data_IF_149401852173
#
_entry.id   IF_149401852173
#
_cell.length_a   1.000
_cell.length_b   1.000
_cell.length_c   1.000
_cell.angle_alpha   90.00
_cell.angle_beta   90.00
_cell.angle_gamma   90.00
#
_symmetry.space_group_name_H-M   'P 1'
#
loop_
_entity.id
_entity.type
_entity.pdbx_description
1 polymer ?
#
# COMPACT_ATOMS: atom_id res chain seq x y z
N UNK A 1 -34.01 -10.85 -11.62
CA UNK A 1 -34.77 -9.50 -11.47
C UNK A 1 -33.81 -8.53 -12.17
N UNK A 2 -33.88 -8.08 -13.46
CA UNK A 2 -33.00 -6.40 -14.01
C UNK A 2 -32.70 -5.85 -13.34
N UNK A 3 -31.52 -5.45 -12.61
CA UNK A 3 -31.42 -4.62 -11.72
C UNK A 3 -31.71 -3.28 -13.29
N UNK A 4 -33.09 -2.58 -12.87
CA UNK A 4 -33.10 -0.90 -13.63
C UNK A 4 -31.62 -0.21 -12.99
N UNK A 5 -30.86 -0.03 -14.09
CA UNK A 5 -29.70 1.08 -13.56
C UNK A 5 -29.67 1.76 -12.41
N UNK A 6 -29.23 1.72 -11.18
CA UNK A 6 -29.09 2.43 -9.56
C UNK A 6 -28.23 2.98 -9.91
N UNK A 7 -28.19 4.12 -9.85
CA UNK A 7 -27.06 5.31 -9.97
C UNK A 7 -26.27 5.24 -8.39
N UNK A 8 -24.89 4.81 -8.22
CA UNK A 8 -24.16 5.07 -7.22
C UNK A 8 -23.43 6.54 -7.13
N UNK A 9 -22.95 6.94 -6.29
CA UNK A 9 -21.61 7.70 -5.97
C UNK A 9 -20.43 7.49 -5.21
N UNK A 10 -19.76 7.24 -6.12
CA UNK A 10 -18.00 7.14 -6.01
C UNK A 10 -17.62 8.04 -4.78
N UNK A 11 -16.10 7.44 -4.26
CA UNK A 11 -15.36 8.17 -3.42
C UNK A 11 -15.18 9.55 -4.21
N UNK A 12 -14.57 10.08 -6.01
CA UNK A 12 -14.39 10.94 -5.72
C UNK A 12 -15.71 12.28 -5.88
N UNK A 13 -17.10 11.64 -5.48
CA UNK A 13 -18.28 12.19 -6.06
C UNK A 13 -19.07 12.05 -7.01
N UNK A 14 -18.18 11.54 -8.14
CA UNK A 14 -18.77 11.15 -9.51
C UNK A 14 -19.55 9.80 -9.26
N UNK A 15 -20.66 9.97 -10.08
CA UNK A 15 -22.03 9.38 -10.54
C UNK A 15 -22.13 8.17 -11.73
N UNK A 16 -22.15 6.85 -11.10
CA UNK A 16 -22.16 5.64 -12.19
C UNK A 16 -23.12 4.78 -11.78
N UNK A 17 -23.38 3.76 -13.03
CA UNK A 17 -24.36 3.15 -12.86
C UNK A 17 -23.65 1.99 -12.24
N UNK A 18 -24.01 1.21 -10.97
CA UNK A 18 -23.95 -0.23 -10.30
C UNK A 18 -23.26 -1.19 -11.36
N UNK A 19 -22.21 -1.35 -10.89
CA UNK A 19 -21.60 -3.01 -11.77
C UNK A 19 -21.80 -3.77 -10.87
N UNK A 20 -22.56 -4.69 -10.47
CA UNK A 20 -21.72 -6.31 -9.87
C UNK A 20 -20.56 -6.75 -10.21
N UNK A 21 -20.37 -6.69 -11.58
CA UNK A 21 -18.87 -7.27 -11.85
C UNK A 21 -17.82 -6.80 -11.21
N UNK A 22 -17.96 -5.32 -11.07
CA UNK A 22 -16.62 -4.71 -10.23
C UNK A 22 -16.79 -5.04 -8.94
N UNK A 23 -18.11 -5.23 -8.35
CA UNK A 23 -18.12 -5.79 -6.98
C UNK A 23 -17.31 -7.38 -6.56
N UNK A 24 -17.86 -7.86 -7.71
CA UNK A 24 -17.53 -9.39 -7.85
C UNK A 24 -16.08 -9.43 -8.04
N UNK A 25 -15.51 -8.76 -9.03
CA UNK A 25 -13.79 -9.13 -8.96
C UNK A 25 -13.07 -8.14 -8.08
N UNK A 26 -13.84 -7.18 -7.27
CA UNK A 26 -13.11 -6.93 -6.18
C UNK A 26 -12.72 -7.54 -5.09
N UNK A 27 -14.09 -8.75 -4.47
CA UNK A 27 -14.16 -9.77 -3.76
C UNK A 27 -12.98 -10.94 -4.23
N UNK A 28 -13.28 -11.33 -5.84
CA UNK A 28 -12.20 -12.27 -5.59
C UNK A 28 -11.07 -12.15 -5.59
N UNK A 29 -10.65 -10.45 -5.97
CA UNK A 29 -8.98 -10.11 -5.84
C UNK A 29 -8.56 -10.29 -4.24
N UNK A 30 -9.49 -10.19 -3.05
CA UNK A 30 -9.58 -10.76 -2.02
C UNK A 30 -9.30 -12.11 -1.45
N UNK A 31 -9.98 -13.08 -2.02
CA UNK A 31 -9.60 -14.26 -2.43
C UNK A 31 -10.77 -14.92 -1.40
N UNK A 32 -12.05 -14.34 -1.94
CA UNK A 32 -13.12 -15.09 -1.43
C UNK A 32 -14.18 -15.84 -2.38
N UNK A 33 -14.64 -17.16 -1.64
CA UNK A 33 -15.06 -18.36 -2.41
C UNK A 33 -16.26 -18.04 -3.18
N UNK A 34 -16.60 -18.35 -4.37
CA UNK A 34 -17.61 -18.13 -4.98
C UNK A 34 -19.53 -17.99 -4.02
N UNK A 35 -19.28 -18.82 -3.25
CA UNK A 35 -20.23 -18.65 -2.04
C UNK A 35 -20.37 -17.52 -1.48
N UNK A 36 -19.58 -16.98 -0.68
CA UNK A 36 -19.46 -15.67 0.05
C UNK A 36 -19.53 -14.29 -0.93
N UNK A 37 -19.16 -14.63 -2.39
CA UNK A 37 -18.95 -13.76 -3.28
C UNK A 37 -20.35 -13.29 -3.43
N UNK A 38 -21.30 -14.81 -3.91
CA UNK A 38 -22.61 -14.54 -3.87
C UNK A 38 -23.79 -13.87 -2.62
N UNK A 39 -23.14 -14.30 -1.32
CA UNK A 39 -23.95 -14.14 -0.28
C UNK A 39 -23.81 -12.56 -0.05
N UNK A 40 -22.62 -12.26 -0.92
CA UNK A 40 -22.04 -10.52 -0.14
C UNK A 40 -22.67 -9.63 -1.63
N UNK A 41 -23.63 -10.34 -2.56
CA UNK A 41 -23.91 -9.62 -4.04
C UNK A 41 -25.13 -9.59 -3.36
N UNK A 42 -26.00 -10.70 -3.24
CA UNK A 42 -27.14 -10.47 -2.91
C UNK A 42 -27.56 -9.54 -1.69
N UNK A 43 -26.85 -9.36 -0.70
CA UNK A 43 -27.10 -8.39 0.55
C UNK A 43 -26.95 -6.81 -0.22
N UNK A 44 -26.08 -6.92 -1.18
CA UNK A 44 -25.57 -5.63 -1.49
C UNK A 44 -26.52 -5.04 -2.16
N UNK A 45 -27.51 -6.19 -3.12
CA UNK A 45 -28.55 -5.90 -4.25
C UNK A 45 -29.67 -5.76 -2.87
N UNK A 46 -29.63 -6.16 -2.26
CA UNK A 46 -31.23 -5.85 -1.27
C UNK A 46 -31.13 -4.48 -0.72
N UNK A 47 -29.50 -4.08 -0.51
CA UNK A 47 -29.55 -2.83 0.41
C UNK A 47 -29.08 -1.71 -0.59
N UNK A 48 -29.33 -1.85 -1.63
CA UNK A 48 -29.19 -0.52 -3.23
C UNK A 48 -30.43 0.24 -3.02
N UNK A 49 -29.97 1.24 -3.39
CA UNK A 49 -31.12 2.53 -3.21
C UNK A 49 -30.25 3.52 -4.11
N UNK A 50 -31.08 4.37 -4.86
CA UNK A 50 -30.28 5.24 -5.82
C UNK A 50 -29.62 6.55 -5.22
N UNK A 51 -28.77 6.83 -5.80
CA UNK A 51 -27.47 7.58 -5.01
C UNK A 51 -26.43 6.79 -3.48
N UNK A 52 -27.07 5.62 -3.61
CA UNK A 52 -25.87 5.20 -2.69
C UNK A 52 -24.83 5.36 -2.71
N UNK A 53 -23.65 5.59 -1.73
CA UNK A 53 -21.95 5.66 -1.79
C UNK A 53 -21.69 4.47 -1.98
N UNK A 54 -20.31 4.21 -2.85
CA UNK A 54 -19.46 3.29 -3.27
C UNK A 54 -19.00 2.84 -1.65
N UNK A 55 -18.86 4.08 -0.62
CA UNK A 55 -18.16 3.34 0.89
C UNK A 55 -19.40 3.02 1.47
N UNK A 56 -20.67 3.07 1.30
CA UNK A 56 -21.60 2.14 1.96
C UNK A 56 -21.52 0.84 1.62
N UNK A 57 -21.61 0.71 -0.05
CA UNK A 57 -21.49 -0.82 -0.51
C UNK A 57 -20.33 -1.29 -0.08
N UNK A 58 -19.28 -1.03 -0.26
CA UNK A 58 -17.81 -1.34 0.71
C UNK A 58 -18.00 -2.12 2.13
N UNK A 59 -18.84 -1.09 3.05
CA UNK A 59 -19.23 -1.12 4.63
C UNK A 59 -19.53 -2.46 4.37
N UNK A 60 -20.69 -2.36 3.70
CA UNK A 60 -21.81 -4.10 3.77
C UNK A 60 -21.10 -5.13 3.23
N UNK A 61 -19.92 -5.08 2.30
CA UNK A 61 -19.07 -6.15 1.94
C UNK A 61 -18.74 -6.62 2.98
N UNK A 62 -17.67 -5.51 3.70
CA UNK A 62 -16.49 -5.62 4.27
C UNK A 62 -16.87 -6.39 5.58
N UNK A 63 -18.16 -5.81 6.38
CA UNK A 63 -18.72 -6.28 7.11
C UNK A 63 -19.19 -7.96 6.97
N UNK A 64 -19.61 -8.57 6.10
CA UNK A 64 -19.97 -9.96 5.47
C UNK A 64 -18.52 -10.50 5.68
N UNK A 65 -17.28 -10.12 4.79
CA UNK A 65 -16.66 -10.98 4.67
C UNK A 65 -15.89 -11.10 6.11
N UNK A 66 -15.59 -10.05 6.70
CA UNK A 66 -15.13 -10.08 8.11
C UNK A 66 -15.94 -11.06 9.38
N UNK A 67 -17.17 -11.21 8.77
CA UNK A 67 -17.82 -12.75 9.71
C UNK A 67 -17.89 -13.71 9.32
N UNK A 68 -17.51 -13.68 7.67
CA UNK A 68 -17.54 -15.24 7.36
C UNK A 68 -15.87 -15.55 7.14
N UNK A 69 -14.41 -14.73 7.07
CA UNK A 69 -13.74 -15.47 6.77
C UNK A 69 -12.57 -13.90 7.34
N UNK A 70 -12.26 -13.40 8.52
CA UNK A 70 -11.10 -12.56 8.59
C UNK A 70 -9.39 -11.92 7.90
N UNK A 71 -9.06 -13.20 7.26
CA UNK A 71 -7.87 -13.00 6.20
C UNK A 71 -8.33 -12.28 4.78
N UNK A 72 -9.24 -12.95 3.97
CA UNK A 72 -10.29 -12.25 3.36
C UNK A 72 -11.02 -10.73 3.61
N UNK A 73 -11.36 -10.62 4.39
CA UNK A 73 -11.84 -8.74 4.76
C UNK A 73 -10.42 -8.12 5.09
N UNK A 74 -9.44 -8.78 5.54
CA UNK A 74 -8.09 -7.72 5.45
C UNK A 74 -7.46 -7.82 4.45
N UNK A 75 -7.69 -8.73 3.64
CA UNK A 75 -6.98 -8.16 1.85
C UNK A 75 -7.90 -7.41 1.25
N UNK A 76 -9.23 -7.53 1.56
CA UNK A 76 -10.20 -6.64 0.92
C UNK A 76 -9.85 -5.38 1.41
N UNK A 77 -9.34 -4.81 2.60
CA UNK A 77 -9.40 -3.65 3.29
C UNK A 77 -7.87 -3.48 3.12
N UNK A 78 -7.19 -3.65 2.25
CA UNK A 78 -5.68 -3.50 1.99
C UNK A 78 -5.61 -2.47 1.55
N UNK A 79 -6.23 -1.51 0.62
CA UNK A 79 -6.81 0.04 0.23
C UNK A 79 -6.64 0.49 1.18
N UNK A 80 -7.44 0.14 2.20
CA UNK A 80 -7.54 1.84 2.90
C UNK A 80 -6.15 1.52 4.17
N UNK A 81 -6.16 0.11 4.64
CA UNK A 81 -5.07 -0.41 5.32
C UNK A 81 -3.79 0.67 5.18
N UNK A 82 -3.28 0.67 3.69
CA UNK A 82 -2.48 1.73 3.60
C UNK A 82 -2.21 3.14 3.29
N UNK A 83 -3.44 3.20 3.57
CA UNK A 83 -3.89 4.88 4.21
C UNK A 83 -3.54 4.76 5.74
N UNK A 84 -3.86 3.88 6.17
CA UNK A 84 -3.55 3.59 8.05
C UNK A 84 -1.91 3.75 8.30
N UNK A 85 -1.21 4.07 7.50
CA UNK A 85 0.08 4.31 7.69
C UNK A 85 0.79 5.34 8.28
N UNK A 86 -0.10 6.30 7.66
CA UNK A 86 0.04 7.55 8.69
C UNK A 86 -0.30 8.12 9.98
N UNK A 87 0.29 9.49 10.00
CA UNK A 87 0.14 10.33 8.72
C UNK A 87 1.59 11.01 8.78
N UNK A 88 2.72 10.35 9.41
CA UNK A 88 3.97 11.51 9.37
C UNK A 88 4.65 10.81 7.81
N UNK A 89 4.17 9.92 7.01
CA UNK A 89 4.81 9.02 5.95
C UNK A 89 5.71 8.45 6.29
N UNK A 90 6.57 8.56 7.33
CA UNK A 90 8.11 7.34 7.94
C UNK A 90 6.98 5.95 8.17
N UNK A 91 5.99 5.74 8.24
CA UNK A 91 5.75 4.19 8.45
C UNK A 91 5.71 3.59 7.26
N UNK A 92 5.06 4.77 6.03
CA UNK A 92 5.23 4.07 4.69
C UNK A 92 6.59 4.48 4.30
N UNK A 93 7.92 5.10 4.17
CA UNK A 93 8.84 4.79 3.85
C UNK A 93 9.48 3.18 4.48
N UNK A 94 9.31 2.79 5.63
CA UNK A 94 9.54 1.78 6.12
C UNK A 94 8.83 0.80 5.39
N UNK A 95 7.55 1.15 5.20
CA UNK A 95 7.33 -0.18 4.89
C UNK A 95 7.12 -0.88 3.01
N UNK A 96 7.99 0.70 2.44
CA UNK A 96 8.92 0.47 0.74
C UNK A 96 9.68 -0.22 1.09
N UNK A 97 10.87 0.25 2.15
CA UNK A 97 11.73 -0.37 2.11
C UNK A 97 11.86 -2.08 3.00
N UNK A 98 10.89 -2.32 3.50
CA UNK A 98 10.40 -3.81 3.61
C UNK A 98 10.22 -4.33 2.20
N UNK A 99 9.70 -3.52 1.15
CA UNK A 99 8.93 -4.53 0.43
C UNK A 99 10.42 -4.66 -0.69
N UNK A 100 11.10 -3.90 -0.67
CA UNK A 100 12.51 -3.94 -1.39
C UNK A 100 13.40 -4.89 -0.33
N UNK A 101 13.37 -4.97 0.60
CA UNK A 101 14.46 -6.10 1.27
C UNK A 101 13.76 -7.47 0.64
N UNK A 102 12.44 -8.04 0.91
CA UNK A 102 12.06 -8.79 0.23
C UNK A 102 12.48 -9.35 -1.11
N UNK A 103 12.42 -8.50 -2.10
CA UNK A 103 13.02 -8.36 -3.50
C UNK A 103 14.44 -8.80 -3.42
N UNK A 104 15.35 -8.51 -2.34
CA UNK A 104 16.60 -8.83 -2.56
C UNK A 104 17.33 -7.70 -2.40
N UNK A 105 16.69 -6.63 -2.19
CA UNK A 105 17.78 -5.36 -2.09
C UNK A 105 18.22 -4.77 -0.58
N UNK A 106 19.23 -4.75 -0.47
CA UNK A 106 19.73 -3.97 1.15
C UNK A 106 19.34 -2.90 1.26
N UNK A 107 17.90 -2.50 1.92
CA UNK A 107 17.42 -1.15 2.29
C UNK A 107 18.08 -0.61 3.45
N UNK A 108 18.12 0.98 3.29
CA UNK A 108 18.27 1.98 4.40
C UNK A 108 17.37 2.99 4.27
N UNK A 109 16.77 3.65 5.55
CA UNK A 109 15.64 4.42 5.59
C UNK A 109 15.66 6.04 6.23
N UNK A 110 15.13 6.70 5.82
CA UNK A 110 15.59 8.25 6.02
C UNK A 110 17.35 8.66 6.32
N UNK A 111 18.19 8.50 5.21
CA UNK A 111 19.50 8.78 4.77
C UNK A 111 19.73 9.80 4.32
N UNK A 112 20.76 10.75 4.97
CA UNK A 112 20.79 11.97 4.33
C UNK A 112 22.19 11.85 3.49
N UNK A 113 21.95 11.92 2.44
CA UNK A 113 22.89 12.19 1.15
C UNK A 113 23.89 13.18 0.70
N UNK A 114 25.07 13.71 1.15
CA UNK A 114 25.35 14.58 0.06
C UNK A 114 25.51 14.59 -1.25
N UNK A 115 24.33 15.44 -1.85
CA UNK A 115 24.34 15.43 -3.44
C UNK A 115 25.74 16.57 -3.74
N UNK A 116 25.71 16.94 -4.89
CA UNK A 116 26.68 17.35 -5.56
C UNK A 116 26.50 19.19 -5.05
N UNK A 117 25.39 19.61 -4.77
CA UNK A 117 24.89 21.05 -4.85
C UNK A 117 24.36 21.12 -3.01
N UNK A 118 24.00 20.25 -2.57
CA UNK A 118 23.12 20.35 -1.43
C UNK A 118 23.06 18.86 -0.81
N UNK A 119 22.63 18.72 0.94
CA UNK A 119 22.36 17.77 0.96
C UNK A 119 20.95 17.13 0.93
N UNK A 120 20.90 16.16 0.47
CA UNK A 120 18.82 15.59 0.45
C UNK A 120 18.65 14.73 1.44
N UNK A 121 17.69 14.49 2.15
CA UNK A 121 16.71 13.20 2.81
C UNK A 121 16.49 12.47 2.17
N UNK A 122 17.08 11.39 1.74
CA UNK A 122 16.19 10.16 0.78
C UNK A 122 15.47 9.19 1.48
N UNK A 123 14.61 9.47 1.91
CA UNK A 123 13.36 8.20 2.05
C UNK A 123 14.15 7.11 2.30
N UNK A 124 14.46 6.23 1.23
CA UNK A 124 14.76 4.98 1.07
C UNK A 124 16.38 4.91 0.11
N UNK A 125 17.20 4.28 0.78
CA UNK A 125 18.34 3.76 -0.57
C UNK A 125 18.13 2.29 -0.75
N UNK A 126 17.97 1.76 -1.86
CA UNK A 126 18.08 0.30 -1.87
C UNK A 126 19.44 -0.10 -2.97
N UNK A 127 19.71 -1.16 -2.44
CA UNK A 127 21.07 -2.14 -3.60
C UNK A 127 20.96 -3.20 -3.23
N UNK A 128 21.10 -3.55 -4.47
CA UNK A 128 21.28 -5.03 -5.00
C UNK A 128 22.39 -5.58 -6.18
N UNK A 129 23.47 -5.53 -5.96
CA UNK A 129 24.66 -5.60 -6.91
C UNK A 129 24.81 -4.91 -7.90
N UNK A 130 24.84 -4.50 -8.64
CA UNK A 130 24.94 -3.05 -9.47
C UNK A 130 23.86 -2.17 -9.97
N UNK A 131 23.02 -2.42 -9.22
CA UNK A 131 21.59 -1.39 -8.68
C UNK A 131 21.55 -0.46 -7.57
N UNK A 132 21.23 0.50 -7.76
CA UNK A 132 21.78 1.38 -6.33
C UNK A 132 20.91 2.36 -6.59
N UNK A 133 19.32 2.54 -6.12
CA UNK A 133 18.78 3.66 -6.20
C UNK A 133 17.94 4.09 -5.17
N UNK A 134 17.82 5.60 -5.58
CA UNK A 134 17.69 6.48 -4.79
C UNK A 134 15.85 6.84 -4.85
N UNK A 135 15.10 5.80 -3.46
CA UNK A 135 13.37 6.15 -3.80
C UNK A 135 12.87 6.83 -2.83
N UNK A 136 11.77 8.03 -3.17
CA UNK A 136 11.35 8.47 -2.23
C UNK A 136 9.79 8.13 -2.28
N UNK A 137 9.32 8.39 -1.33
CA UNK A 137 7.78 8.45 -0.82
C UNK A 137 6.91 9.15 -0.72
N UNK A 138 5.83 9.54 -1.44
CA UNK A 138 4.84 10.72 -1.77
C UNK A 138 3.61 9.88 -0.98
N UNK A 139 3.59 9.96 0.33
CA UNK A 139 2.39 9.72 1.36
C UNK A 139 1.03 10.78 1.09
N UNK A 140 0.23 10.23 1.26
CA UNK A 140 -1.05 11.03 1.55
C UNK A 140 -2.30 10.45 1.76
N UNK A 141 -2.84 10.99 2.75
CA UNK A 141 -4.42 10.78 3.82
C UNK A 141 -5.40 10.72 2.85
N UNK A 142 -5.48 11.22 1.94
CA UNK A 142 -6.31 11.37 1.16
C UNK A 142 -6.06 10.38 -0.04
N UNK A 143 -7.24 9.62 -0.05
CA UNK A 143 -7.32 8.69 -1.31
C UNK A 143 -7.52 9.20 -2.84
N UNK A 144 -8.51 10.63 -2.59
CA UNK A 144 -8.54 11.37 -4.31
C UNK A 144 -7.59 12.53 -4.68
N UNK A 145 -6.36 12.20 -3.60
CA UNK A 145 -4.92 12.79 -4.11
C UNK A 145 -4.29 12.28 -4.81
N UNK A 146 -3.94 13.20 -5.89
CA UNK A 146 -2.84 12.23 -7.06
C UNK A 146 -1.95 13.08 -7.42
N UNK A 147 -0.54 12.21 -7.28
CA UNK A 147 0.90 13.09 -7.84
C UNK A 147 0.89 13.03 -9.01
N UNK A 148 0.92 14.69 -9.01
CA UNK A 148 0.95 15.48 -10.24
C UNK A 148 2.28 15.45 -10.82
N UNK A 149 2.48 16.22 -11.82
CA UNK A 149 3.71 16.08 -12.84
C UNK A 149 4.98 16.97 -11.66
N UNK A 150 4.64 17.82 -10.57
CA UNK A 150 5.23 18.65 -10.00
C UNK A 150 6.28 18.03 -9.29
N UNK A 151 5.31 16.74 -9.12
CA UNK A 151 5.98 15.39 -7.80
C UNK A 151 7.37 14.44 -8.98
N UNK A 152 7.39 14.22 -9.97
CA UNK A 152 8.54 13.75 -10.54
C UNK A 152 9.31 14.45 -11.07
N UNK A 153 9.10 15.89 -11.31
CA UNK A 153 10.11 16.89 -11.78
C UNK A 153 10.87 17.36 -10.44
N UNK A 154 10.56 17.43 -9.69
CA UNK A 154 11.06 17.79 -8.23
C UNK A 154 12.13 16.20 -7.83
N UNK A 155 11.59 15.32 -7.53
CA UNK A 155 12.29 14.41 -7.66
C UNK A 155 13.68 13.86 -7.81
N UNK A 156 13.49 14.44 -9.65
CA UNK A 156 14.27 13.86 -10.68
C UNK A 156 15.45 15.23 -10.25
N UNK A 157 15.26 16.40 -9.92
CA UNK A 157 16.17 17.09 -9.85
C UNK A 157 16.70 16.67 -8.62
N UNK A 158 16.22 16.34 -7.90
CA UNK A 158 17.12 16.09 -6.31
C UNK A 158 17.76 14.37 -6.82
N UNK A 159 17.46 13.74 -7.77
CA UNK A 159 18.19 12.17 -8.36
C UNK A 159 19.53 12.50 -9.09
N UNK A 160 19.90 14.43 -10.22
CA UNK A 160 20.55 14.23 -10.56
C UNK A 160 21.61 14.70 -9.63
N UNK A 161 21.14 15.74 -8.35
CA UNK A 161 22.17 15.99 -7.71
C UNK A 161 22.80 15.29 -7.24
N UNK A 162 22.28 14.24 -6.57
CA UNK A 162 23.02 12.96 -5.77
C UNK A 162 23.29 12.08 -6.81
N UNK A 163 22.70 11.66 -7.95
CA UNK A 163 23.81 10.71 -8.59
C UNK A 163 25.41 11.45 -9.13
N UNK A 164 25.55 12.60 -9.30
CA UNK A 164 26.60 13.25 -9.53
C UNK A 164 27.58 13.63 -8.82
N UNK A 165 27.09 12.91 -7.37
CA UNK A 165 28.02 12.62 -6.36
C UNK A 165 28.24 11.16 -6.17
N UNK A 166 27.04 10.62 -6.48
CA UNK A 166 27.78 9.20 -6.40
C UNK A 166 28.47 8.12 -7.58
N UNK A 167 28.42 9.10 -8.64
CA UNK A 167 29.42 8.41 -9.87
C UNK A 167 31.14 8.85 -9.45
N UNK A 168 31.11 9.83 -8.64
CA UNK A 168 32.35 9.79 -7.75
C UNK A 168 32.98 9.05 -6.92
N UNK A 169 32.24 8.23 -6.02
CA UNK A 169 32.37 7.50 -4.92
C UNK A 169 33.12 5.98 -5.44
N UNK A 170 33.83 5.45 -5.34
CA UNK A 170 34.62 4.39 -5.46
C UNK A 170 33.70 3.07 -5.27
N UNK A 171 33.29 2.01 -6.09
CA UNK A 171 32.54 1.10 -6.47
C UNK A 171 31.08 1.78 -6.29
N UNK A 172 31.03 2.92 -7.39
CA UNK A 172 29.61 3.85 -8.08
C UNK A 172 29.88 3.27 -8.82
N UNK A 173 30.81 3.58 -9.48
CA UNK A 173 31.49 3.67 -11.29
C UNK A 173 30.44 2.87 -11.65
N UNK A 174 30.66 1.61 -11.89
CA UNK A 174 29.87 0.50 -12.97
C UNK A 174 28.58 0.18 -12.34
N UNK A 175 28.22 1.38 -11.06
CA UNK A 175 26.44 1.23 -10.54
C UNK A 175 25.12 1.40 -11.27
N UNK A 176 24.63 1.20 -11.70
CA UNK A 176 23.51 1.20 -12.54
C UNK A 176 22.57 2.13 -11.32
N UNK A 177 22.50 3.60 -11.57
CA UNK A 177 21.76 4.29 -10.34
C UNK A 177 20.34 4.94 -10.81
N UNK A 178 19.40 4.93 -10.32
CA UNK A 178 18.00 5.10 -10.86
C UNK A 178 16.75 5.77 -9.58
N UNK A 179 16.17 6.56 -10.25
CA UNK A 179 15.57 7.25 -8.92
C UNK A 179 13.95 6.73 -8.92
N UNK A 180 13.85 6.56 -7.98
CA UNK A 180 11.95 5.94 -8.25
C UNK A 180 11.17 6.57 -6.52
N UNK A 181 10.01 7.19 -7.48
CA UNK A 181 8.62 7.24 -6.58
C UNK A 181 7.37 6.38 -6.04
N UNK A 182 7.82 6.13 -5.00
CA UNK A 182 6.63 5.37 -4.45
C UNK A 182 5.38 6.30 -4.06
N UNK A 183 4.15 5.78 -3.94
CA UNK A 183 2.86 6.17 -3.50
C UNK A 183 2.07 5.64 -3.12
N UNK A 184 1.45 5.66 -1.72
CA UNK A 184 0.33 4.80 -1.70
C UNK A 184 -1.08 5.49 -2.87
N UNK A 185 -1.21 6.47 -3.68
CA UNK A 185 -2.31 6.48 -4.32
C UNK A 185 -1.97 6.63 -5.65
N UNK A 186 -1.76 7.02 -6.43
CA UNK A 186 -1.83 7.36 -7.86
C UNK A 186 -0.83 8.42 -8.56
N UNK A 187 -0.43 8.38 -9.58
CA UNK A 187 -0.02 9.40 -10.92
C UNK A 187 -0.98 10.23 -11.45
N UNK A 188 -0.64 11.33 -11.71
CA UNK A 188 -1.83 12.16 -13.27
C UNK A 188 -1.25 11.39 -14.20
N UNK A 189 -2.00 11.68 -15.78
CA UNK A 189 -0.98 10.84 -16.56
C UNK A 189 0.22 11.94 -16.98
N UNK A 190 0.41 13.20 -16.78
CA UNK A 190 1.67 14.05 -17.15
C UNK A 190 2.30 13.45 -16.38
N UNK A 191 2.35 13.07 -15.04
CA UNK A 191 3.33 12.64 -13.92
C UNK A 191 3.77 11.39 -14.62
N UNK A 192 2.63 10.27 -14.80
CA UNK A 192 3.42 9.01 -16.25
C UNK A 192 4.23 8.98 -17.18
N UNK A 193 3.64 9.78 -18.02
CA UNK A 193 4.79 10.49 -18.96
C UNK A 193 6.20 11.04 -18.78
N UNK A 194 6.08 11.98 -17.99
CA UNK A 194 7.54 12.89 -17.72
C UNK A 194 8.35 11.89 -16.75
N UNK A 195 7.71 11.04 -15.86
CA UNK A 195 8.67 10.25 -15.01
C UNK A 195 9.33 8.96 -16.09
N UNK A 196 8.54 8.46 -16.81
CA UNK A 196 9.31 7.24 -17.96
C UNK A 196 10.16 8.18 -19.19
N UNK A 197 10.06 9.33 -19.36
CA UNK A 197 10.34 10.15 -20.36
C UNK A 197 11.72 10.19 -20.06
N UNK A 198 12.13 10.60 -18.59
CA UNK A 198 13.23 10.90 -17.59
C UNK A 198 13.78 9.40 -17.25
N UNK A 199 13.45 8.55 -16.94
CA UNK A 199 13.57 6.84 -16.48
C UNK A 199 13.97 7.05 -15.10
N UNK A 200 12.65 7.85 -14.37
CA UNK A 200 12.46 7.53 -13.22
C UNK A 200 11.60 6.12 -13.27
N UNK A 201 11.43 5.45 -12.03
CA UNK A 201 10.37 4.41 -11.71
C UNK A 201 9.62 4.77 -10.91
N UNK A 202 8.28 4.50 -11.52
CA UNK A 202 7.26 5.15 -10.69
C UNK A 202 6.60 3.69 -10.31
N UNK A 203 5.80 3.66 -8.91
CA UNK A 203 5.02 2.64 -8.36
C UNK A 203 3.96 3.17 -7.71
N UNK A 204 3.23 3.11 -7.74
CA UNK A 204 1.19 3.83 -7.47
C UNK A 204 0.82 2.69 -7.02
N UNK A 205 0.11 2.92 -6.41
CA UNK A 205 -0.91 1.57 -5.96
C UNK A 205 -1.57 0.74 -7.02
N UNK A 206 -2.26 1.46 -8.28
CA UNK A 206 -2.19 0.50 -9.51
C UNK A 206 -1.47 0.72 -10.17
N UNK A 207 -0.20 1.12 -10.28
CA UNK A 207 0.74 1.64 -11.47
C UNK A 207 2.40 0.67 -10.86
N UNK A 208 2.84 0.73 -11.75
CA UNK A 208 2.71 -0.22 -13.31
C UNK A 208 1.82 -1.16 -13.43
N UNK A 209 1.15 -1.08 -14.24
CA UNK A 209 0.12 -2.58 -14.33
C UNK A 209 0.81 -3.80 -14.17
N UNK A 210 2.13 -4.15 -14.19
CA UNK A 210 2.74 -5.20 -13.37
C UNK A 210 4.13 -4.37 -12.82
N UNK A 211 4.31 -4.62 -11.31
CA UNK A 211 4.86 -4.22 -10.63
C UNK A 211 4.46 -3.13 -9.71
N UNK A 212 2.89 -2.45 -9.47
CA UNK A 212 2.45 -1.56 -8.80
C UNK A 212 2.50 -2.32 -7.50
N UNK A 213 2.52 -1.38 -6.27
CA UNK A 213 2.56 -1.53 -4.68
C UNK A 213 1.26 -2.72 -4.61
N UNK A 214 0.40 -2.32 -5.31
CA UNK A 214 -0.60 -3.18 -5.12
C UNK A 214 -0.12 -5.09 -5.50
N UNK A 215 -0.09 -4.78 -6.38
CA UNK A 215 0.81 -5.87 -6.95
C UNK A 215 1.96 -6.29 -6.05
N UNK A 216 3.07 -5.84 -5.53
CA UNK A 216 3.93 -6.26 -4.80
C UNK A 216 3.15 -6.68 -3.18
N UNK A 217 2.28 -6.32 -3.01
CA UNK A 217 1.80 -7.03 -1.47
C UNK A 217 1.36 -8.33 -1.88
N UNK A 218 0.30 -8.15 -2.94
CA UNK A 218 -0.40 -9.26 -3.44
C UNK A 218 0.80 -10.79 -3.73
N UNK A 219 1.56 -10.46 -4.12
CA UNK A 219 2.65 -11.44 -4.67
C UNK A 219 3.87 -11.59 -3.47
N UNK A 220 3.88 -10.67 -2.49
CA UNK A 220 4.62 -11.15 -1.31
C UNK A 220 3.98 -11.26 -0.09
N UNK A 221 2.77 -10.95 -0.15
CA UNK A 221 2.11 -11.79 1.31
C UNK A 221 2.59 -10.10 2.44
N UNK A 222 3.31 -9.12 2.37
CA UNK A 222 3.75 -8.38 3.16
C UNK A 222 2.56 -7.18 3.34
N UNK A 223 1.39 -7.98 3.98
CA UNK A 223 0.73 -7.23 4.29
C UNK A 223 0.88 -6.30 5.59
N UNK A 224 0.43 -5.07 5.67
CA UNK A 224 0.57 -3.87 6.42
C UNK A 224 0.14 -4.32 7.89
N UNK A 225 0.47 -4.01 8.87
CA UNK A 225 -0.24 -4.45 10.41
C UNK A 225 -1.78 -3.86 10.35
N UNK A 226 -1.88 -2.76 9.53
CA UNK A 226 -3.14 -1.80 9.50
C UNK A 226 -4.52 -2.53 9.00
N UNK A 227 -3.83 -3.73 8.34
CA UNK A 227 -4.64 -4.75 7.61
C UNK A 227 -5.44 -5.58 8.44
N UNK A 228 -4.96 -5.82 9.49
CA UNK A 228 -5.36 -6.52 10.72
C UNK A 228 -6.58 -6.54 11.52
N UNK A 229 -7.90 -6.97 11.20
CA UNK A 229 -9.14 -6.82 11.91
C UNK A 229 -9.45 -7.30 13.34
N UNK A 230 -8.69 -8.02 14.07
CA UNK A 230 -8.49 -7.93 15.42
C UNK A 230 -7.34 -7.07 16.32
N UNK A 231 -6.94 -6.31 15.67
CA UNK A 231 -6.11 -5.43 16.08
C UNK A 231 -7.14 -3.70 15.80
N UNK A 232 -7.32 -2.97 17.51
CA UNK A 232 -8.00 -1.26 17.15
C UNK A 232 -6.84 -0.81 16.19
N UNK A 233 -7.94 0.36 16.37
CA UNK A 233 -7.02 1.65 15.47
C UNK A 233 -6.07 2.04 16.26
N UNK A 234 -5.70 1.92 18.14
CA UNK A 234 -4.97 2.58 18.79
C UNK A 234 -3.19 1.43 18.79
N UNK A 235 -3.92 0.06 18.94
CA UNK A 235 -3.10 -0.90 19.05
C UNK A 235 -2.05 -1.24 17.47
N UNK A 236 -2.72 -0.95 16.75
CA UNK A 236 -2.10 -0.46 15.19
C UNK A 236 -1.08 0.72 15.47
N UNK A 237 -1.65 1.79 16.06
CA UNK A 237 -0.69 2.83 16.09
C UNK A 237 0.58 3.10 16.90
N UNK A 238 0.23 1.99 17.96
CA UNK A 238 1.51 1.48 19.13
C UNK A 238 2.09 0.82 18.24
N UNK A 239 1.96 -0.04 17.08
CA UNK A 239 2.80 -0.91 16.64
C UNK A 239 3.65 -0.07 15.74
N UNK A 240 2.81 0.86 14.68
CA UNK A 240 3.91 1.66 13.84
C UNK A 240 4.57 2.62 14.28
N UNK A 241 4.44 3.00 16.11
CA UNK A 241 5.28 4.19 16.73
C UNK A 241 6.46 3.18 17.28
N UNK A 242 6.35 1.76 17.58
CA UNK A 242 7.58 0.69 17.61
C UNK A 242 8.26 0.49 16.21
N UNK A 243 7.87 1.28 15.33
CA UNK A 243 8.73 0.88 13.76
C UNK A 243 8.04 -0.29 13.24
N UNK A 244 7.11 -1.43 13.81
CA UNK A 244 6.56 -2.98 13.22
C UNK A 244 5.72 -2.13 12.31
N UNK A 245 5.83 -2.68 10.77
CA UNK A 245 5.01 -2.16 9.85
C UNK A 245 3.71 -3.32 8.99
N UNK A 246 4.78 -4.62 9.71
CA UNK A 246 4.14 -5.67 8.66
C UNK A 246 3.61 -6.81 9.57
N UNK A 247 2.16 -7.20 9.28
CA UNK A 247 1.88 -8.55 9.83
C UNK A 247 2.57 -9.86 10.18
N UNK A 248 3.77 -10.11 9.15
CA UNK A 248 4.71 -11.04 8.90
C UNK A 248 6.16 -10.87 10.41
N UNK A 249 5.65 -9.40 11.03
CA UNK A 249 6.57 -8.66 11.95
C UNK A 249 5.72 -9.31 13.71
N UNK A 250 4.69 -9.40 13.51
CA UNK A 250 4.15 -10.38 14.87
C UNK A 250 4.15 -11.77 14.71
N UNK A 251 4.00 -12.21 12.99
CA UNK A 251 4.08 -13.79 13.55
C UNK A 251 5.58 -14.43 13.98
N UNK A 252 6.71 -13.56 13.68
CA UNK A 252 7.82 -13.60 14.26
C UNK A 252 8.65 -13.16 15.68
N UNK A 253 7.77 -12.02 16.37
CA UNK A 253 7.83 -11.31 17.64
C UNK A 253 6.89 -11.17 17.87
N UNK A 254 5.74 -12.39 18.51
CA UNK A 254 4.50 -12.76 19.39
C UNK A 254 4.42 -11.72 20.37
N UNK A 255 5.82 -11.25 21.37
CA UNK A 255 6.35 -10.55 22.29
C UNK A 255 5.76 -9.19 21.93
N UNK A 256 5.29 -8.57 20.74
CA UNK A 256 5.14 -7.46 20.83
C UNK A 256 3.37 -7.06 20.83
N UNK A 257 2.88 -7.91 21.10
CA UNK A 257 1.27 -8.05 21.94
C UNK A 257 1.54 -7.51 23.06
N UNK A 258 1.68 -8.22 23.90
CA UNK A 258 2.04 -8.24 25.16
C UNK A 258 2.87 -6.69 25.38
N UNK A 259 4.26 -6.08 24.68
CA UNK A 259 4.62 -4.85 24.84
C UNK A 259 3.81 -3.78 24.63
N UNK A 260 2.79 -3.60 23.67
CA UNK A 260 1.98 -2.78 23.80
C UNK A 260 0.50 -2.87 24.65
N UNK A 261 0.73 -4.15 25.31
CA UNK A 261 -0.55 -4.23 26.66
C UNK A 261 -2.14 -4.66 26.05
N UNK A 262 -1.63 -5.77 25.05
CA UNK A 262 -2.49 -6.73 24.47
C UNK A 262 -2.63 -8.21 25.64
N UNK A 263 -3.81 -8.63 26.04
CA UNK A 263 -4.40 -9.42 26.36
C UNK A 263 -3.99 -10.82 25.81
N UNK A 264 -3.25 -11.56 26.32
CA UNK A 264 -2.77 -12.70 26.45
C UNK A 264 -4.10 -13.97 25.64
N UNK A 265 -5.53 -13.63 25.99
CA UNK A 265 -6.77 -14.02 25.58
C UNK A 265 -6.89 -13.41 24.05
N UNK A 266 -6.40 -12.50 23.46
CA UNK A 266 -6.24 -12.20 22.31
C UNK A 266 -5.41 -12.69 21.36
N UNK A 267 -4.06 -12.74 22.17
CA UNK A 267 -3.35 -12.93 20.89
C UNK A 267 -3.08 -13.83 19.93
N UNK A 268 -3.73 -15.52 20.61
CA UNK A 268 -4.18 -16.35 19.85
C UNK A 268 -5.01 -16.11 18.25
N UNK A 269 -5.70 -15.20 18.48
CA UNK A 269 -6.94 -14.76 17.59
C UNK A 269 -5.99 -13.67 16.34
N UNK A 270 -5.50 -12.47 16.88
CA UNK A 270 -4.78 -12.05 16.30
C UNK A 270 -3.61 -12.84 15.45
N UNK A 271 -2.71 -13.39 16.46
CA UNK A 271 -1.35 -14.36 15.41
C UNK A 271 -2.21 -15.22 14.12
N UNK A 272 -3.26 -15.82 14.91
CA UNK A 272 -3.69 -16.74 14.02
C UNK A 272 -4.10 -16.07 12.37
N UNK A 273 -4.76 -14.90 12.54
CA UNK A 273 -5.44 -13.76 11.32
C UNK A 273 -3.71 -13.40 10.71
N UNK A 274 -3.18 -12.80 11.66
CA UNK A 274 -1.35 -12.42 10.83
C UNK A 274 -1.24 -13.70 10.35
N UNK A 275 -0.93 -15.06 10.96
CA UNK A 275 -0.25 -16.30 10.10
C UNK A 275 -0.88 -16.33 8.74
N UNK A 276 -2.63 -16.39 8.65
CA UNK A 276 -3.18 -16.57 7.27
C UNK A 276 -3.07 -15.45 6.23
N UNK A 277 -2.92 -14.45 7.16
CA UNK A 277 -2.58 -13.60 5.87
C UNK A 277 -1.46 -13.04 5.34
N UNK A 278 -0.28 -13.83 6.06
CA UNK A 278 0.86 -13.86 5.63
C UNK A 278 1.36 -15.35 4.97
N UNK A 279 0.50 -16.26 5.00
CA UNK A 279 0.36 -17.57 4.32
C UNK A 279 -0.47 -17.33 2.95
N UNK A 280 0.25 -18.12 1.94
CA UNK A 280 -0.76 -18.19 0.72
C UNK A 280 -1.62 -19.42 1.08
#
# INVERSE_FOLDING_TARGET
>A
MENKGITIVKMTGEKEEFDQSKLKHSLERSGASDVVIQQVIDEVEVSLYEGISTKEIYKTAFALLRRSNRPTAARYKLKKAIMELGPTGFPFEKFVGEILNYQGFRTRVGVTVKGHCVNHEVDVIAEKEQKHFMVECKFHSDQGRHCNVKIPLYIQSRFIDVEKQWSKKDGHDTKFHQGWIFTNTRFTIDAIQYGNCVGLMLVGWDYPKKGSLKERIDVSGLHPITCLTTLTKNEKQQLLEKDKVLCMELCNQPELLKSIGISEKRHKNILKEAHELCNK
#
